data_IF_783770169871
#
_entry.id   IF_783770169871
#
_cell.length_a   1.000
_cell.length_b   1.000
_cell.length_c   1.000
_cell.angle_alpha   90.00
_cell.angle_beta   90.00
_cell.angle_gamma   90.00
#
_symmetry.space_group_name_H-M   'P 1'
#
loop_
_entity.id
_entity.type
_entity.pdbx_description
1 polymer ?
#
# COMPACT_ATOMS: atom_id res chain seq x y z
N UNK A 1 1.51 4.51 8.92
CA UNK A 1 2.60 3.51 8.49
C UNK A 1 3.60 3.41 8.67
N UNK A 2 4.63 4.66 8.18
CA UNK A 2 5.76 4.56 8.52
C UNK A 2 6.69 4.52 9.82
N UNK A 3 6.27 4.41 10.66
CA UNK A 3 6.84 4.44 12.28
C UNK A 3 6.54 2.32 12.17
N UNK A 4 5.54 1.88 11.73
CA UNK A 4 5.51 0.27 11.88
C UNK A 4 6.92 -0.86 12.05
N UNK A 5 7.40 -0.61 11.33
CA UNK A 5 8.98 -1.46 10.92
C UNK A 5 9.63 -1.02 12.12
N UNK A 6 9.51 0.63 12.96
CA UNK A 6 10.66 0.94 14.13
C UNK A 6 9.89 0.09 15.19
N UNK A 7 8.91 0.53 15.62
CA UNK A 7 7.88 -0.52 16.06
C UNK A 7 8.55 -1.97 16.42
N UNK A 8 8.52 -2.51 15.44
CA UNK A 8 8.80 -4.08 15.20
C UNK A 8 10.32 -4.17 15.65
N UNK A 9 11.10 -3.87 15.39
CA UNK A 9 12.64 -3.33 15.24
C UNK A 9 12.64 -2.96 16.57
N UNK A 10 12.01 -2.36 17.28
CA UNK A 10 12.56 -2.09 18.92
C UNK A 10 11.98 -3.03 19.56
N UNK A 11 10.84 -3.85 19.27
CA UNK A 11 10.49 -4.77 20.27
C UNK A 11 9.23 -3.93 20.85
N UNK A 12 8.78 -3.10 20.81
CA UNK A 12 7.25 -2.26 20.79
C UNK A 12 6.28 -2.89 20.46
N UNK A 13 6.08 -3.32 19.25
CA UNK A 13 5.80 -4.67 18.52
C UNK A 13 6.29 -5.98 18.33
N UNK A 14 5.05 -7.10 18.66
CA UNK A 14 5.69 -8.39 18.37
C UNK A 14 6.08 -8.88 16.93
N UNK A 15 5.07 -8.25 16.18
CA UNK A 15 4.86 -8.37 14.95
C UNK A 15 4.18 -7.48 14.32
N UNK A 16 4.25 -7.10 12.89
CA UNK A 16 3.59 -5.95 11.87
C UNK A 16 2.93 -6.79 10.79
N UNK A 17 1.62 -6.22 11.09
CA UNK A 17 0.65 -7.20 9.69
C UNK A 17 -0.39 -5.21 8.99
N UNK A 18 0.13 -5.01 8.07
CA UNK A 18 -0.19 -4.14 7.81
C UNK A 18 -0.29 -3.46 5.93
N UNK A 19 -0.34 -4.74 5.37
CA UNK A 19 0.06 -4.25 3.84
C UNK A 19 1.46 -4.12 3.72
N UNK A 20 2.22 -5.01 4.43
CA UNK A 20 3.79 -4.34 4.15
C UNK A 20 4.38 -5.11 3.08
N UNK A 21 4.67 -4.73 2.00
CA UNK A 21 5.60 -5.28 0.82
C UNK A 21 6.68 -5.23 1.22
N UNK A 22 7.45 -6.29 0.88
CA UNK A 22 8.82 -6.43 0.75
C UNK A 22 10.02 -5.17 0.29
N UNK A 23 10.75 -4.70 0.71
CA UNK A 23 11.66 -4.05 0.14
C UNK A 23 13.31 -4.23 0.87
N UNK A 24 14.54 -4.33 0.31
CA UNK A 24 15.57 -4.42 0.50
C UNK A 24 15.87 -3.23 2.17
N UNK A 25 15.66 -2.39 1.80
CA UNK A 25 15.71 -1.25 3.12
C UNK A 25 15.25 -1.89 4.08
N UNK A 26 14.08 -2.50 4.43
CA UNK A 26 13.02 -3.09 5.04
C UNK A 26 13.47 -4.30 6.27
N UNK A 27 14.19 -5.25 4.90
CA UNK A 27 14.72 -6.14 4.98
C UNK A 27 16.22 -6.15 5.98
N UNK A 28 16.90 -5.12 5.91
CA UNK A 28 18.04 -4.77 6.35
C UNK A 28 17.34 -5.07 8.53
N UNK A 29 16.37 -4.13 8.56
CA UNK A 29 15.36 -3.96 9.99
C UNK A 29 14.90 -5.03 10.24
N UNK A 30 14.58 -5.96 9.81
CA UNK A 30 13.08 -6.78 10.52
C UNK A 30 13.24 -8.27 9.49
N UNK A 31 12.81 -9.17 9.76
CA UNK A 31 12.42 -10.22 8.78
C UNK A 31 11.02 -10.55 8.55
N UNK A 32 10.62 -10.73 7.05
CA UNK A 32 9.96 -11.37 6.33
C UNK A 32 9.05 -12.58 6.50
N UNK A 33 7.91 -12.98 6.65
CA UNK A 33 7.00 -13.75 6.14
C UNK A 33 6.91 -14.15 4.84
N UNK A 34 6.47 -15.24 4.40
CA UNK A 34 6.22 -15.63 3.53
C UNK A 34 4.65 -14.53 2.92
N UNK A 35 4.69 -14.30 1.60
CA UNK A 35 3.61 -13.58 0.94
C UNK A 35 1.92 -14.25 1.39
N UNK A 36 1.62 -13.38 1.64
CA UNK A 36 0.12 -13.48 1.94
C UNK A 36 -0.62 -12.86 1.29
N UNK A 37 -0.74 -11.86 0.26
CA UNK A 37 -1.73 -11.16 -1.03
C UNK A 37 -0.44 -10.48 -1.36
N UNK A 38 -1.46 -10.00 -2.67
CA UNK A 38 -0.92 -9.50 -3.96
C UNK A 38 -1.64 -8.20 -3.89
N UNK A 39 -1.01 -7.16 -4.04
CA UNK A 39 -1.29 -5.60 -4.59
C UNK A 39 -0.57 -5.11 -5.68
N UNK A 40 -1.69 -4.19 -6.37
CA UNK A 40 -1.20 -3.70 -7.24
C UNK A 40 -1.05 -2.00 -6.91
N UNK A 41 -0.04 -0.97 -7.02
CA UNK A 41 -0.18 0.27 -7.23
C UNK A 41 -1.06 0.71 -8.47
N UNK A 42 -2.05 1.92 -7.75
CA UNK A 42 -2.89 2.33 -8.46
C UNK A 42 -2.61 3.96 -8.63
N UNK A 43 -3.41 4.45 -9.59
CA UNK A 43 -3.83 5.82 -9.15
C UNK A 43 -4.91 6.32 -9.31
N UNK A 44 -5.61 7.02 -8.05
CA UNK A 44 -6.91 7.40 -8.00
C UNK A 44 -7.11 9.09 -8.51
N UNK A 45 -7.98 9.87 -9.33
CA UNK A 45 -8.46 10.60 -9.76
C UNK A 45 -9.77 10.95 -9.52
N UNK A 46 -9.72 12.45 -9.88
CA UNK A 46 -10.90 12.97 -9.98
C UNK A 46 -11.45 12.75 -11.29
N UNK A 47 -12.88 12.41 -11.19
CA UNK A 47 -13.40 11.71 -12.91
C UNK A 47 -13.33 12.80 -13.75
N UNK A 48 -13.39 12.58 -14.85
CA UNK A 48 -12.77 13.05 -16.28
C UNK A 48 -11.86 13.85 -16.32
N UNK A 49 -10.96 13.33 -15.23
CA UNK A 49 -9.31 14.85 -15.53
C UNK A 49 -8.20 14.08 -15.86
N UNK A 50 -8.11 12.92 -15.92
CA UNK A 50 -7.28 12.10 -16.49
C UNK A 50 -7.56 10.71 -16.91
N UNK A 51 -6.96 10.39 -18.22
CA UNK A 51 -7.47 8.71 -18.75
C UNK A 51 -6.38 8.06 -18.64
N UNK A 52 -5.27 8.26 -18.19
CA UNK A 52 -3.84 7.21 -17.96
C UNK A 52 -2.83 7.66 -17.10
N UNK A 53 -1.52 6.62 -16.87
CA UNK A 53 -0.70 6.88 -15.79
C UNK A 53 0.42 7.80 -16.26
N UNK A 54 0.80 8.04 -17.89
CA UNK A 54 1.09 9.15 -18.22
C UNK A 54 0.85 10.58 -18.39
N UNK A 55 -0.38 10.83 -18.10
CA UNK A 55 -1.00 11.91 -17.92
C UNK A 55 -0.55 12.37 -16.76
N UNK A 56 -0.35 11.59 -15.87
CA UNK A 56 -0.31 11.92 -13.79
C UNK A 56 1.33 12.50 -13.74
N UNK A 57 2.41 12.06 -14.62
CA UNK A 57 3.99 11.45 -13.98
C UNK A 57 4.38 12.68 -13.81
N UNK A 58 3.71 14.36 -14.36
CA UNK A 58 4.33 15.58 -14.10
C UNK A 58 3.41 16.27 -13.26
N UNK A 59 2.11 15.95 -12.66
CA UNK A 59 1.33 15.86 -11.67
C UNK A 59 1.88 16.34 -10.41
N UNK A 60 0.72 17.06 -9.38
CA UNK A 60 0.91 16.86 -7.83
C UNK A 60 0.08 16.05 -7.68
N UNK A 61 1.18 14.71 -7.09
CA UNK A 61 0.74 13.48 -6.57
C UNK A 61 1.10 13.24 -4.99
N UNK A 62 -0.15 12.77 -4.43
CA UNK A 62 -0.29 12.01 -3.25
C UNK A 62 0.18 11.03 -2.77
N UNK A 63 1.06 10.94 -1.97
CA UNK A 63 0.97 9.50 -1.41
C UNK A 63 1.16 9.55 -0.17
N UNK A 64 1.15 8.17 0.83
CA UNK A 64 1.52 8.03 1.82
C UNK A 64 2.55 8.09 2.32
N UNK A 65 3.21 8.50 3.26
CA UNK A 65 4.51 8.93 3.64
C UNK A 65 4.85 7.14 4.29
N UNK A 66 6.19 6.80 3.34
CA UNK A 66 6.78 5.68 3.47
C UNK A 66 6.51 4.43 2.50
N UNK A 67 5.45 4.68 2.33
CA UNK A 67 4.61 3.46 1.82
C UNK A 67 5.69 3.19 0.17
N UNK A 68 5.09 2.24 -0.39
CA UNK A 68 5.84 1.95 -1.40
C UNK A 68 5.57 2.75 -2.34
N UNK A 69 4.24 3.33 -2.55
CA UNK A 69 3.99 4.17 -4.02
C UNK A 69 4.46 5.76 -3.45
N UNK A 70 4.76 5.69 -2.40
CA UNK A 70 5.92 7.13 -1.98
C UNK A 70 7.38 7.01 -2.70
N UNK A 71 8.14 5.19 -2.58
CA UNK A 71 9.20 5.35 -3.28
C UNK A 71 9.05 5.30 -4.39
N UNK A 72 8.19 4.82 -5.27
CA UNK A 72 8.18 4.49 -6.58
C UNK A 72 7.75 5.68 -7.48
N UNK A 73 6.99 7.00 -6.48
CA UNK A 73 6.64 8.17 -7.48
C UNK A 73 8.02 8.80 -7.51
N UNK A 74 8.54 9.03 -6.12
CA UNK A 74 9.58 9.54 -6.19
C UNK A 74 10.74 9.47 -6.77
N UNK A 75 10.74 7.85 -7.29
CA UNK A 75 11.96 7.16 -7.89
C UNK A 75 11.39 7.47 -9.69
N UNK A 76 10.70 7.22 -9.99
CA UNK A 76 9.67 7.20 -11.17
C UNK A 76 9.33 8.07 -12.08
N UNK A 77 9.11 9.03 -11.48
CA UNK A 77 7.73 10.31 -11.64
C UNK A 77 8.77 11.35 -11.04
N UNK A 78 9.76 11.69 -12.52
CA UNK A 78 10.85 13.06 -11.86
C UNK A 78 10.26 13.92 -12.18
N UNK A 79 9.54 14.15 -13.20
CA UNK A 79 8.37 15.76 -13.00
C UNK A 79 7.50 15.99 -11.99
N UNK A 80 7.11 14.78 -11.53
CA UNK A 80 6.53 14.70 -10.19
C UNK A 80 6.16 15.59 -9.15
N UNK A 81 5.69 16.35 -8.68
CA UNK A 81 5.44 16.97 -7.46
C UNK A 81 4.81 16.31 -6.27
N UNK A 82 5.59 15.50 -5.17
CA UNK A 82 5.51 14.49 -4.55
C UNK A 82 4.82 15.35 -3.16
N UNK A 83 3.52 15.13 -3.02
CA UNK A 83 2.62 15.70 -1.78
C UNK A 83 2.90 14.53 -0.94
N UNK A 84 3.32 14.33 0.45
CA UNK A 84 3.26 13.05 1.08
C UNK A 84 2.13 13.25 2.41
N UNK A 85 1.48 12.39 2.42
CA UNK A 85 0.38 12.56 3.57
C UNK A 85 0.44 11.53 4.63
N UNK A 86 0.00 11.31 5.27
CA UNK A 86 0.36 10.01 6.66
C UNK A 86 -0.77 9.11 6.74
N UNK A 87 -2.18 9.97 6.22
CA UNK A 87 -3.32 8.86 5.84
C UNK A 87 -3.60 9.03 4.48
N UNK A 88 -4.67 8.03 3.76
CA UNK A 88 -4.92 8.52 2.59
C UNK A 88 -6.16 9.13 2.88
N UNK A 89 -6.65 8.99 3.43
CA UNK A 89 -8.15 10.07 4.07
C UNK A 89 -7.53 11.62 4.06
N UNK A 90 -6.59 11.68 3.99
CA UNK A 90 -5.55 13.15 4.02
C UNK A 90 -6.03 13.18 2.57
N UNK A 91 -5.49 12.08 1.88
CA UNK A 91 -4.68 12.36 0.67
C UNK A 91 -6.46 12.58 -0.43
N UNK A 92 -7.75 12.00 0.20
CA UNK A 92 -8.45 11.77 -0.86
C UNK A 92 -9.29 13.45 -0.95
N UNK A 93 -9.00 14.04 0.42
CA UNK A 93 -9.93 15.22 0.67
C UNK A 93 -8.91 16.03 -0.04
N UNK A 94 -7.43 16.30 -0.32
CA UNK A 94 -6.46 17.01 -1.37
C UNK A 94 -7.03 16.79 -2.43
N UNK A 95 -7.20 15.57 -3.28
CA UNK A 95 -7.78 15.59 -4.39
C UNK A 95 -9.04 16.21 -4.60
N UNK A 96 -9.86 15.80 -3.61
CA UNK A 96 -11.18 16.71 -3.76
C UNK A 96 -11.32 18.40 -4.05
N UNK A 97 -10.48 18.71 -2.71
CA UNK A 97 -10.08 19.97 -3.10
C UNK A 97 -9.11 20.81 -4.24
N UNK A 98 -8.54 19.42 -4.74
CA UNK A 98 -7.92 20.00 -6.60
C UNK A 98 -6.68 20.86 -5.63
N UNK A 99 -6.12 20.27 -4.82
CA UNK A 99 -4.03 20.48 -4.03
C UNK A 99 -3.59 19.50 -4.94
N UNK A 100 -3.82 18.57 -4.87
CA UNK A 100 -3.43 17.48 -5.43
C UNK A 100 -4.25 16.62 -7.42
N UNK A 101 -3.11 16.59 -7.97
CA UNK A 101 -3.57 16.08 -9.05
C UNK A 101 -4.22 14.49 -9.06
N UNK A 102 -3.61 13.55 -8.11
CA UNK A 102 -3.78 12.01 -8.27
C UNK A 102 -3.34 11.58 -6.78
N UNK A 103 -3.73 10.31 -6.47
CA UNK A 103 -2.80 9.58 -5.36
C UNK A 103 -2.44 8.54 -5.85
N UNK A 104 -1.85 8.36 -5.34
CA UNK A 104 -0.77 7.15 -5.89
C UNK A 104 -0.81 6.15 -4.77
N UNK A 105 -1.51 4.85 -4.74
CA UNK A 105 -1.50 3.72 -3.27
C UNK A 105 -1.97 2.56 -4.34
N UNK A 106 -2.17 1.63 -3.15
CA UNK A 106 -2.94 0.10 -2.88
C UNK A 106 -3.46 0.32 -3.58
N UNK A 107 -4.28 -0.69 -4.20
CA UNK A 107 -5.60 -0.88 -4.86
C UNK A 107 -6.27 -1.27 -4.13
N UNK A 108 -6.36 -2.16 -3.08
CA UNK A 108 -7.74 -2.30 -2.12
C UNK A 108 -8.02 -0.70 -1.26
N UNK A 109 -7.19 -0.54 -0.64
CA UNK A 109 -7.62 1.42 -0.10
C UNK A 109 -7.88 1.91 -1.05
N UNK A 110 -7.07 2.08 -2.52
CA UNK A 110 -8.08 2.73 -3.35
C UNK A 110 -9.07 2.82 -3.65
N UNK A 111 -10.24 1.30 -4.11
CA UNK A 111 -11.50 0.71 -3.70
C UNK A 111 -12.71 1.38 -2.62
N UNK A 112 -12.09 0.92 -1.39
CA UNK A 112 -12.41 1.58 -0.26
C UNK A 112 -12.65 3.48 -0.36
N UNK A 113 -11.54 4.17 -0.70
CA UNK A 113 -11.37 5.55 -0.79
C UNK A 113 -12.62 5.80 -2.30
N UNK A 114 -12.47 5.12 -3.40
CA UNK A 114 -13.71 5.91 -4.30
C UNK A 114 -15.46 5.40 -3.67
N UNK A 115 -15.31 4.25 -2.96
CA UNK A 115 -16.55 4.01 -2.35
C UNK A 115 -16.94 4.99 -1.49
N UNK A 116 -16.68 5.68 -0.87
CA UNK A 116 -16.98 6.48 0.30
C UNK A 116 -16.25 8.21 -0.45
N UNK A 117 -16.01 7.99 -1.37
CA UNK A 117 -15.76 9.55 -1.98
C UNK A 117 -15.98 9.89 -3.68
N UNK A 118 -17.55 10.02 -3.60
CA UNK A 118 -17.95 9.98 -5.07
C UNK A 118 -17.09 10.83 -6.06
N UNK A 119 -16.98 10.67 -7.25
CA UNK A 119 -16.50 11.68 -8.44
C UNK A 119 -14.80 11.64 -8.30
N UNK A 120 -14.36 10.36 -7.66
CA UNK A 120 -12.76 10.22 -7.68
C UNK A 120 -13.08 8.86 -8.51
N UNK A 121 -12.27 8.33 -9.07
CA UNK A 121 -12.15 6.76 -9.65
C UNK A 121 -10.69 6.43 -9.60
N UNK A 122 -10.58 5.26 -9.99
CA UNK A 122 -9.45 4.58 -10.12
C UNK A 122 -9.13 4.19 -11.80
N UNK A 123 -7.63 4.76 -12.23
CA UNK A 123 -7.37 4.33 -13.48
C UNK A 123 -7.29 2.83 -13.60
N UNK A 124 -7.29 2.34 -14.85
CA UNK A 124 -7.17 1.14 -15.27
C UNK A 124 -5.93 0.60 -15.16
N UNK A 125 -4.76 1.23 -15.40
CA UNK A 125 -3.34 0.90 -15.38
C UNK A 125 -2.89 0.84 -14.48
N UNK A 126 -2.12 -0.45 -14.31
CA UNK A 126 -1.65 -0.98 -13.42
C UNK A 126 -0.17 0.15 -13.19
N UNK A 127 0.61 0.83 -12.03
CA UNK A 127 1.60 1.38 -11.88
C UNK A 127 2.65 0.26 -11.39
N UNK A 128 2.40 -0.72 -10.84
CA UNK A 128 3.21 -1.54 -10.16
C UNK A 128 2.57 -2.72 -8.94
N UNK A 129 2.90 -3.27 -9.05
CA UNK A 129 2.28 -4.90 -8.13
C UNK A 129 3.28 -4.76 -7.05
N UNK A 130 3.11 -5.35 -6.23
CA UNK A 130 3.50 -5.95 -4.80
C UNK A 130 3.19 -6.63 -3.96
N UNK A 131 4.08 -7.86 -3.20
CA UNK A 131 3.48 -8.81 -2.43
C UNK A 131 3.63 -8.60 -0.74
N UNK A 132 2.54 -8.69 -0.11
CA UNK A 132 2.32 -8.20 1.38
C UNK A 132 3.20 -9.52 2.12
N UNK A 133 3.64 -8.95 3.09
CA UNK A 133 4.10 -9.93 3.99
C UNK A 133 3.87 -9.39 5.29
N UNK A 134 3.93 -10.21 6.06
CA UNK A 134 4.07 -9.87 8.06
C UNK A 134 5.66 -9.69 8.73
N UNK A 135 5.95 -8.80 9.23
CA UNK A 135 6.79 -8.54 9.63
C UNK A 135 7.37 -8.86 11.00
N UNK A 136 8.58 -9.83 11.62
CA UNK A 136 8.57 -9.54 12.71
C UNK A 136 10.24 -8.93 13.05
N UNK A 137 10.78 -8.83 14.47
CA UNK A 137 11.87 -8.43 14.52
C UNK A 137 12.97 -9.51 14.25
N UNK A 138 14.31 -8.61 13.57
CA UNK A 138 15.25 -9.30 13.48
C UNK A 138 15.76 -10.26 14.40
N UNK A 139 15.90 -12.01 13.54
CA UNK A 139 16.52 -12.63 14.56
C UNK A 139 15.04 -13.51 14.78
N UNK A 140 13.94 -13.20 14.83
CA UNK A 140 13.30 -14.02 15.39
C UNK A 140 12.07 -15.09 14.96
N UNK A 141 13.19 -15.93 14.75
CA UNK A 141 12.57 -17.35 13.80
C UNK A 141 11.62 -18.13 14.00
N UNK A 142 11.14 -18.04 16.08
CA UNK A 142 10.31 -18.98 16.36
C UNK A 142 8.99 -18.19 15.99
N UNK A 143 8.81 -17.21 16.04
CA UNK A 143 7.25 -16.04 16.04
C UNK A 143 7.13 -16.52 14.14
N UNK A 144 8.38 -16.31 13.13
CA UNK A 144 8.42 -16.18 11.94
C UNK A 144 7.70 -17.69 11.25
N UNK A 145 8.29 -18.24 11.74
CA UNK A 145 7.96 -19.88 11.48
C UNK A 145 6.24 -20.05 11.78
N UNK A 146 5.73 -19.38 12.92
CA UNK A 146 4.69 -20.37 13.51
C UNK A 146 3.72 -18.86 12.53
N UNK A 147 3.99 -17.86 12.18
CA UNK A 147 3.28 -16.82 11.25
C UNK A 147 3.59 -17.32 9.59
N UNK A 148 4.39 -18.08 9.26
CA UNK A 148 4.43 -18.51 7.95
C UNK A 148 3.58 -20.12 7.71
N UNK A 149 3.16 -20.83 9.03
CA UNK A 149 2.56 -21.74 9.02
C UNK A 149 1.23 -21.50 9.03
N UNK A 150 0.52 -20.20 9.49
CA UNK A 150 -0.82 -20.12 9.58
C UNK A 150 -0.54 -19.72 8.44
N UNK A 151 0.01 -18.47 7.60
CA UNK A 151 -0.11 -18.32 6.40
C UNK A 151 -0.37 -19.35 5.17
N UNK A 152 0.53 -20.28 5.09
CA UNK A 152 0.28 -21.09 4.33
C UNK A 152 -0.81 -22.41 4.37
N UNK A 153 -1.37 -22.38 5.94
CA UNK A 153 -2.81 -22.79 5.75
C UNK A 153 -3.81 -22.43 5.37
N UNK A 154 -3.79 -20.83 5.79
CA UNK A 154 -4.99 -19.97 5.30
C UNK A 154 -4.93 -19.81 3.59
N UNK A 155 -3.99 -19.94 3.17
CA UNK A 155 -3.91 -20.04 1.56
C UNK A 155 -3.79 -21.39 0.95
N UNK A 156 -3.95 -22.20 1.49
CA UNK A 156 -4.33 -23.84 1.14
C UNK A 156 -5.47 -24.02 1.48
N UNK A 157 -6.24 -23.39 2.63
CA UNK A 157 -7.72 -23.34 2.71
C UNK A 157 -8.61 -22.53 1.59
N UNK A 158 -8.24 -21.50 1.37
CA UNK A 158 -8.69 -20.28 0.32
C UNK A 158 -9.19 -19.13 1.09
N UNK A 159 -8.85 -19.16 2.42
CA UNK A 159 -9.18 -18.41 3.93
C UNK A 159 -8.84 -16.73 3.57
N UNK A 160 -7.65 -16.80 2.56
CA UNK A 160 -6.93 -15.54 2.24
C UNK A 160 -7.94 -14.48 1.31
N UNK A 161 -8.40 -15.23 0.31
CA UNK A 161 -8.96 -14.35 -0.84
C UNK A 161 -11.07 -14.54 -0.03
N UNK A 162 -10.94 -15.38 0.30
CA UNK A 162 -12.71 -14.96 1.31
C UNK A 162 -12.10 -14.13 2.03
N UNK A 163 -10.99 -13.33 2.69
CA UNK A 163 -10.65 -12.15 3.79
C UNK A 163 -11.05 -11.20 2.79
N UNK A 164 -10.37 -10.95 1.75
CA UNK A 164 -10.08 -9.60 0.58
C UNK A 164 -11.78 -9.44 0.45
N UNK A 165 -12.28 -10.81 -0.23
CA UNK A 165 -13.35 -10.45 -0.84
C UNK A 165 -14.56 -9.81 0.29
N UNK A 166 -14.62 -10.34 1.59
CA UNK A 166 -15.84 -9.98 2.47
C UNK A 166 -15.18 -8.72 2.85
N UNK A 167 -14.10 -8.20 2.61
CA UNK A 167 -13.70 -6.53 2.67
C UNK A 167 -14.00 -5.57 2.18
N UNK A 168 -13.88 -6.08 0.57
CA UNK A 168 -14.23 -5.29 -0.75
C UNK A 168 -15.50 -5.02 -1.44
N UNK A 169 -16.25 -6.15 -1.09
CA UNK A 169 -17.91 -5.57 -1.04
C UNK A 169 -18.79 -5.00 -1.13
N UNK A 170 -18.66 -4.34 -0.07
CA UNK A 170 -19.00 -3.68 1.26
C UNK A 170 -19.41 -1.90 0.49
#
# INVERSE_FOLDING_TARGET
FDSIVNEVKTGKADFGAAGISYSPERAENVDFSNDYSVSRQVAVVRENTYKSVSEIMSKRIAVQLGSIGDTYVSEHFKDASVVRQKKYLAAAEDLKASKVDAIVMDELPAKQIILNNTGLVILDEEITSDSYGMIVKKGNKELLLAINKVIDRLKSEGKIDEFVLNHTEE
#
